data_IF_185024631181
#
_entry.id   IF_185024631181
#
_cell.length_a   1.000
_cell.length_b   1.000
_cell.length_c   1.000
_cell.angle_alpha   90.00
_cell.angle_beta   90.00
_cell.angle_gamma   90.00
#
_symmetry.space_group_name_H-M   'P 1'
#
loop_
_entity.id
_entity.type
_entity.pdbx_description
1 polymer ?
#
# COMPACT_ATOMS: atom_id res chain seq x y z
N UNK A 1 6.72 -3.75 29.20
CA UNK A 1 6.14 -4.17 27.95
C UNK A 1 6.31 -3.18 27.14
N UNK A 2 6.43 -4.26 25.28
CA UNK A 2 7.16 -3.32 24.37
C UNK A 2 8.16 -3.81 23.90
N UNK A 3 8.91 -5.04 24.56
CA UNK A 3 10.18 -4.94 23.14
C UNK A 3 10.14 -5.93 22.35
N UNK A 4 10.14 -5.40 21.12
CA UNK A 4 9.67 -5.48 20.05
C UNK A 4 10.89 -6.42 18.87
N UNK A 5 12.27 -6.51 19.52
CA UNK A 5 13.04 -7.01 19.50
C UNK A 5 13.11 -8.82 19.79
N UNK A 6 13.14 -8.75 21.05
CA UNK A 6 12.33 -10.20 21.35
C UNK A 6 11.19 -10.99 21.05
N UNK A 7 10.35 -9.48 20.21
CA UNK A 7 8.85 -10.20 20.24
C UNK A 7 9.00 -10.80 18.83
N UNK A 8 9.75 -10.24 17.96
CA UNK A 8 10.29 -10.76 16.09
C UNK A 8 10.94 -12.15 16.59
N UNK A 9 11.93 -11.99 17.38
CA UNK A 9 12.68 -13.80 17.42
C UNK A 9 11.72 -14.59 17.77
N UNK A 10 10.80 -14.31 18.96
CA UNK A 10 9.86 -15.66 19.20
C UNK A 10 8.78 -15.78 18.01
N UNK A 11 8.22 -14.92 17.29
CA UNK A 11 7.39 -14.97 16.52
C UNK A 11 8.16 -15.67 15.18
N UNK A 12 9.22 -15.45 14.99
CA UNK A 12 10.24 -15.80 13.71
C UNK A 12 10.23 -17.74 14.02
N UNK A 13 10.55 -17.86 15.10
CA UNK A 13 10.74 -19.26 15.65
C UNK A 13 9.08 -19.61 15.98
N UNK A 14 8.40 -19.33 16.53
CA UNK A 14 6.75 -19.92 16.66
C UNK A 14 6.65 -20.20 14.99
N UNK A 15 6.72 -19.33 13.94
CA UNK A 15 6.30 -18.99 12.44
C UNK A 15 7.05 -20.93 12.04
N UNK A 16 8.33 -21.22 12.33
CA UNK A 16 8.94 -22.45 11.89
C UNK A 16 8.14 -24.01 12.57
N UNK A 17 7.40 -23.16 13.85
CA UNK A 17 6.57 -24.33 14.44
C UNK A 17 5.31 -24.79 14.35
N UNK A 18 4.69 -23.54 13.49
CA UNK A 18 3.21 -23.31 13.47
C UNK A 18 2.72 -24.12 12.46
N UNK A 19 1.66 -25.12 12.33
CA UNK A 19 1.34 -25.56 11.34
C UNK A 19 -0.06 -25.25 10.99
N UNK A 20 -0.91 -24.38 11.42
CA UNK A 20 -1.68 -23.50 11.56
C UNK A 20 -1.52 -22.02 10.32
N UNK A 21 -2.74 -22.31 9.46
CA UNK A 21 -2.05 -21.16 8.74
C UNK A 21 -2.50 -19.90 9.08
N UNK A 22 -3.83 -20.17 9.80
CA UNK A 22 -3.97 -18.55 9.79
C UNK A 22 -3.54 -18.25 11.29
N UNK A 23 -2.76 -19.11 12.06
CA UNK A 23 -1.95 -18.50 13.34
C UNK A 23 -0.57 -18.17 12.12
N UNK A 24 -0.40 -18.91 11.73
CA UNK A 24 1.05 -18.10 10.57
C UNK A 24 1.16 -16.50 10.17
N UNK A 25 -0.01 -16.74 9.49
CA UNK A 25 -0.38 -15.40 9.17
C UNK A 25 -0.45 -14.39 10.22
N UNK A 26 -0.85 -14.16 11.57
CA UNK A 26 -1.41 -13.44 12.01
C UNK A 26 0.23 -13.49 13.07
N UNK A 27 1.32 -14.21 13.11
CA UNK A 27 2.43 -13.85 13.59
C UNK A 27 3.23 -13.42 12.65
N UNK A 28 3.23 -13.75 10.95
CA UNK A 28 4.01 -12.91 9.95
C UNK A 28 3.32 -11.58 10.14
N UNK A 29 2.00 -11.02 10.21
CA UNK A 29 1.56 -9.64 10.64
C UNK A 29 2.24 -8.70 12.03
N UNK A 30 2.28 -9.66 12.57
CA UNK A 30 2.93 -9.56 14.61
C UNK A 30 4.42 -9.41 14.13
N UNK A 31 5.43 -9.93 13.29
CA UNK A 31 6.91 -9.62 12.71
C UNK A 31 6.93 -8.55 12.27
N UNK A 32 6.05 -8.46 11.13
CA UNK A 32 6.15 -6.87 10.40
C UNK A 32 5.97 -6.11 11.26
N UNK A 33 4.96 -5.81 12.13
CA UNK A 33 4.45 -4.40 12.88
C UNK A 33 6.07 -4.40 14.16
N UNK A 34 6.44 -5.44 14.36
CA UNK A 34 7.77 -5.23 15.42
C UNK A 34 8.69 -4.90 14.83
N UNK A 35 9.21 -5.25 13.39
CA UNK A 35 10.34 -4.87 12.58
C UNK A 35 10.05 -3.17 12.47
N UNK A 36 8.69 -2.76 11.83
CA UNK A 36 8.78 -1.12 11.20
C UNK A 36 8.38 -0.52 12.47
N UNK A 37 8.35 -0.80 14.15
CA UNK A 37 8.55 0.00 15.61
C UNK A 37 10.20 -0.25 15.83
N UNK A 38 10.93 -1.29 15.24
CA UNK A 38 12.13 -1.55 15.41
C UNK A 38 13.24 -0.10 14.37
N UNK A 39 12.07 0.34 12.84
CA UNK A 39 12.93 0.82 12.10
C UNK A 39 14.19 0.02 11.68
N UNK A 40 13.70 -1.24 11.36
CA UNK A 40 14.47 -2.25 10.86
C UNK A 40 13.74 -2.30 9.44
N UNK A 41 13.82 -1.59 8.68
CA UNK A 41 13.37 -1.42 6.83
C UNK A 41 13.63 -2.35 6.39
N UNK A 42 14.67 -2.79 6.16
CA UNK A 42 15.27 -3.98 5.32
C UNK A 42 14.34 -5.25 5.21
N UNK A 43 14.69 -5.59 6.69
CA UNK A 43 13.87 -6.85 6.78
C UNK A 43 12.10 -6.84 6.95
N UNK A 44 11.95 -5.38 7.50
CA UNK A 44 10.24 -5.23 7.49
C UNK A 44 9.75 -5.52 6.07
N UNK A 45 10.93 -4.88 4.44
CA UNK A 45 10.55 -4.84 3.79
C UNK A 45 10.56 -6.47 2.77
N UNK A 46 11.39 -7.44 3.86
CA UNK A 46 11.78 -8.48 3.08
C UNK A 46 10.23 -9.17 3.71
N UNK A 47 10.18 -9.15 4.96
CA UNK A 47 8.48 -9.96 5.62
C UNK A 47 7.21 -9.46 4.91
N UNK A 48 7.41 -7.86 4.22
CA UNK A 48 6.20 -7.73 3.27
C UNK A 48 6.14 -8.22 2.16
N UNK A 49 7.43 -8.35 1.89
CA UNK A 49 6.80 -9.17 0.55
C UNK A 49 6.58 -10.54 0.75
N UNK A 50 6.92 -11.60 1.41
CA UNK A 50 6.60 -12.11 2.14
C UNK A 50 5.11 -12.67 2.16
N UNK A 51 4.68 -11.61 2.78
CA UNK A 51 3.02 -11.35 3.06
C UNK A 51 1.78 -10.88 1.88
N UNK A 52 2.76 -10.16 0.88
CA UNK A 52 2.03 -9.95 -0.34
C UNK A 52 1.63 -11.59 -0.65
N UNK A 53 2.60 -12.31 -1.08
CA UNK A 53 2.74 -13.37 -1.36
C UNK A 53 1.73 -14.16 -1.08
N UNK A 54 1.54 -14.61 0.10
CA UNK A 54 0.99 -15.37 0.88
C UNK A 54 -0.46 -14.73 0.58
N UNK A 55 -0.78 -13.12 0.99
CA UNK A 55 -2.12 -13.10 0.53
C UNK A 55 -2.47 -13.21 -1.18
N UNK A 56 -1.97 -12.74 -1.54
CA UNK A 56 -2.24 -13.13 -3.17
C UNK A 56 -2.46 -14.65 -3.35
N UNK A 57 -1.84 -15.75 -3.30
CA UNK A 57 -1.92 -17.03 -2.84
C UNK A 57 -2.80 -17.18 -2.14
N UNK A 58 -3.03 -17.51 -1.04
CA UNK A 58 -4.42 -17.76 -0.13
C UNK A 58 -5.61 -17.78 -0.71
N UNK A 59 -6.82 -18.75 -0.81
CA UNK A 59 -8.01 -18.95 -1.01
C UNK A 59 -8.17 -18.59 0.32
N UNK A 60 -8.41 -17.40 0.53
CA UNK A 60 -9.72 -16.82 2.07
C UNK A 60 -10.78 -17.39 1.62
N UNK A 61 -11.93 -17.73 3.03
CA UNK A 61 -13.26 -18.57 3.05
C UNK A 61 -14.22 -17.28 2.42
N UNK A 62 -13.52 -15.93 2.56
CA UNK A 62 -14.82 -14.77 1.71
C UNK A 62 -13.71 -13.61 1.11
N UNK A 63 -14.41 -13.41 -0.14
CA UNK A 63 -13.54 -12.18 -0.86
C UNK A 63 -13.54 -10.62 0.09
N UNK A 64 -13.97 -10.28 0.76
CA UNK A 64 -14.26 -9.67 1.83
C UNK A 64 -12.74 -9.41 2.48
N UNK A 65 -12.56 -10.55 3.02
CA UNK A 65 -11.45 -10.75 3.85
C UNK A 65 -10.08 -10.90 3.08
N UNK A 66 -9.84 -11.19 1.66
CA UNK A 66 -8.99 -10.89 1.02
C UNK A 66 -8.39 -9.24 1.01
N UNK A 67 -9.74 -8.79 0.55
CA UNK A 67 -9.76 -7.08 0.14
C UNK A 67 -9.19 -6.34 1.09
N UNK A 68 -10.03 -6.81 2.48
CA UNK A 68 -9.15 -6.01 4.18
C UNK A 68 -7.97 -6.35 4.16
N UNK A 69 -7.01 -7.71 4.06
CA UNK A 69 -5.71 -7.98 4.14
C UNK A 69 -4.94 -7.12 2.86
N UNK A 70 -5.50 -7.11 1.72
CA UNK A 70 -4.76 -6.17 0.40
C UNK A 70 -4.64 -4.34 1.02
N UNK A 71 -5.82 -4.09 1.64
CA UNK A 71 -6.04 -2.86 2.60
C UNK A 71 -5.07 -2.76 3.17
N UNK A 72 -4.91 -3.26 4.69
CA UNK A 72 -4.04 -2.94 5.84
C UNK A 72 -2.45 -3.44 5.12
N UNK A 73 -2.24 -4.38 4.22
CA UNK A 73 -0.67 -4.37 3.38
C UNK A 73 -0.35 -3.28 3.19
N UNK A 74 -0.98 -2.92 2.24
CA UNK A 74 -1.14 -1.38 1.66
C UNK A 74 -1.13 -0.36 2.76
N UNK A 75 -1.51 0.02 3.74
CA UNK A 75 -1.54 0.51 4.95
C UNK A 75 -0.15 0.74 5.29
N UNK A 76 0.66 -0.26 5.91
CA UNK A 76 1.24 -0.99 6.54
C UNK A 76 2.81 -0.83 5.71
N UNK A 77 2.39 -0.92 4.04
CA UNK A 77 3.47 -0.76 3.26
C UNK A 77 4.55 0.70 3.12
N UNK A 78 3.06 1.94 3.48
CA UNK A 78 3.94 2.99 3.48
C UNK A 78 4.48 3.42 3.99
N UNK A 79 4.47 2.90 5.40
CA UNK A 79 5.52 3.38 6.68
C UNK A 79 6.96 2.44 5.80
N UNK A 80 7.39 1.56 5.42
CA UNK A 80 8.41 0.61 4.84
C UNK A 80 8.94 1.83 3.83
N UNK A 81 8.40 2.19 2.97
CA UNK A 81 8.10 2.74 1.34
C UNK A 81 8.48 4.09 1.47
N UNK A 82 8.05 4.79 2.24
CA UNK A 82 8.59 6.47 2.83
C UNK A 82 9.99 6.67 3.46
N UNK A 83 10.14 5.41 3.95
CA UNK A 83 11.26 5.42 4.50
C UNK A 83 12.93 4.47 3.78
N UNK A 84 12.64 4.28 2.41
CA UNK A 84 13.46 3.69 1.34
C UNK A 84 13.65 4.55 0.15
N UNK A 85 14.68 4.84 -0.30
CA UNK A 85 14.92 5.16 -1.51
C UNK A 85 14.59 4.99 -2.91
N UNK A 86 14.00 3.50 -2.35
CA UNK A 86 13.42 2.89 -3.78
C UNK A 86 11.99 3.27 -3.66
N UNK A 87 11.23 3.44 -2.60
CA UNK A 87 9.43 3.23 -2.52
C UNK A 87 8.47 3.84 -2.96
N UNK A 88 9.20 5.09 -3.87
CA UNK A 88 8.24 5.90 -4.63
C UNK A 88 7.70 4.77 -5.84
N UNK A 89 8.90 4.28 -5.83
CA UNK A 89 8.37 3.05 -7.37
C UNK A 89 7.93 1.86 -7.11
N UNK A 90 8.04 1.18 -5.53
CA UNK A 90 7.55 0.46 -5.26
C UNK A 90 5.55 0.75 -4.78
N UNK A 91 5.95 1.82 -4.75
CA UNK A 91 4.26 2.01 -4.15
C UNK A 91 3.90 1.79 -5.45
N UNK A 92 3.76 2.57 -6.53
CA UNK A 92 3.58 2.82 -8.21
C UNK A 92 3.27 0.71 -8.18
N UNK A 93 4.53 0.45 -8.30
CA UNK A 93 4.51 -0.72 -8.22
C UNK A 93 3.38 -2.26 -7.96
N UNK A 94 2.96 -1.63 -6.90
CA UNK A 94 2.28 -2.45 -5.64
C UNK A 94 0.19 -1.67 -5.81
N UNK A 95 0.17 -0.61 -5.96
CA UNK A 95 -1.03 0.31 -5.72
C UNK A 95 -1.30 0.07 -7.00
N UNK A 96 -0.64 0.68 -8.37
CA UNK A 96 -1.13 0.53 -9.59
C UNK A 96 -1.73 -0.97 -10.35
N UNK A 97 -1.32 -1.82 -9.16
CA UNK A 97 -1.78 -3.63 -10.09
C UNK A 97 -3.40 -3.02 -9.24
N UNK A 98 -3.79 -4.42 -10.80
CA UNK A 98 -5.79 -4.33 -10.72
C UNK A 98 -6.18 -4.34 -9.45
N UNK A 99 -5.61 -5.84 -8.85
CA UNK A 99 -6.22 -6.64 -7.78
C UNK A 99 -5.87 -5.37 -6.49
N UNK A 100 -5.40 -4.75 -6.20
CA UNK A 100 -4.88 -3.47 -5.27
C UNK A 100 -5.69 -2.30 -5.59
N UNK A 101 -5.57 -1.59 -6.86
CA UNK A 101 -6.42 -0.85 -7.45
C UNK A 101 -7.56 -0.62 -7.06
N UNK A 102 -8.45 -2.34 -7.51
CA UNK A 102 -9.96 -2.27 -7.04
C UNK A 102 -10.12 -2.32 -5.55
N UNK A 103 -9.13 -3.09 -4.58
CA UNK A 103 -9.33 -2.57 -3.10
C UNK A 103 -9.33 -1.11 -2.54
N UNK A 104 -8.46 -0.30 -3.52
CA UNK A 104 -8.48 1.13 -2.69
C UNK A 104 -9.88 1.75 -3.23
N UNK A 105 -10.46 1.63 -4.81
CA UNK A 105 -11.60 2.19 -5.09
C UNK A 105 -13.05 1.99 -4.65
N UNK A 106 -12.92 0.51 -3.68
CA UNK A 106 -14.02 0.09 -2.75
C UNK A 106 -14.03 0.31 -1.75
N UNK A 107 -13.19 0.58 -0.90
CA UNK A 107 -13.02 0.60 0.50
C UNK A 107 -11.79 1.48 1.54
N UNK A 108 -11.22 2.22 0.44
CA UNK A 108 -9.76 3.09 1.05
C UNK A 108 -9.32 4.13 -0.27
N UNK A 109 -10.20 4.90 -0.85
CA UNK A 109 -9.98 5.72 -1.65
C UNK A 109 -8.57 6.79 -1.59
N UNK A 110 -8.82 7.13 0.32
CA UNK A 110 -7.85 8.02 1.10
C UNK A 110 -6.42 7.35 0.34
N UNK A 111 -6.26 6.32 0.02
CA UNK A 111 -4.83 5.71 -0.89
C UNK A 111 -4.36 6.41 -2.11
N UNK A 112 -5.35 6.71 -2.54
CA UNK A 112 -5.15 7.31 -4.26
C UNK A 112 -4.16 8.86 -4.08
N UNK A 113 -3.97 9.68 -2.53
CA UNK A 113 -3.30 10.63 -2.51
C UNK A 113 -1.64 10.36 -2.56
N UNK A 114 -1.46 9.16 -1.74
CA UNK A 114 -0.13 8.77 -1.79
C UNK A 114 0.45 7.89 -3.62
N UNK A 115 -0.37 7.29 -4.07
CA UNK A 115 -0.32 6.59 -5.42
C UNK A 115 -0.10 7.85 -6.36
N UNK A 116 -0.93 9.35 -6.15
CA UNK A 116 -0.93 10.26 -6.93
C UNK A 116 0.47 11.23 -6.11
N UNK A 117 0.66 11.17 -5.24
CA UNK A 117 2.34 11.70 -4.91
C UNK A 117 3.73 11.21 -5.47
N UNK A 118 3.66 9.39 -5.21
CA UNK A 118 4.25 8.85 -6.17
C UNK A 118 4.61 8.75 -7.44
N UNK A 119 3.40 9.32 -7.90
CA UNK A 119 3.90 9.89 -9.73
C UNK A 119 4.05 10.85 -9.82
N UNK A 120 3.32 11.97 -9.15
CA UNK A 120 4.29 13.05 -9.26
C UNK A 120 5.66 13.02 -9.13
N UNK A 121 6.44 12.98 -8.10
CA UNK A 121 7.80 12.80 -7.66
C UNK A 121 8.70 12.05 -8.65
N UNK A 122 7.93 10.89 -9.35
CA UNK A 122 8.65 9.58 -10.04
C UNK A 122 8.26 9.86 -11.51
N UNK A 123 9.19 11.13 -12.77
CA UNK A 123 8.90 11.29 -13.22
C UNK A 123 8.93 10.40 -14.52
N UNK A 124 9.68 9.26 -14.15
CA UNK A 124 9.92 8.11 -14.91
C UNK A 124 9.34 6.79 -15.73
N UNK A 125 7.97 7.60 -15.08
CA UNK A 125 6.76 5.77 -15.10
C UNK A 125 5.50 6.56 -16.15
N UNK A 126 5.64 7.94 -17.18
CA UNK A 126 4.85 8.50 -17.81
C UNK A 126 3.57 7.76 -18.77
N UNK A 127 3.72 6.25 -18.66
CA UNK A 127 2.41 5.45 -19.26
C UNK A 127 1.78 5.31 -18.64
N UNK A 128 2.08 4.84 -17.19
CA UNK A 128 1.32 4.37 -15.94
C UNK A 128 0.39 5.20 -15.32
N UNK A 129 1.03 6.74 -15.69
CA UNK A 129 0.62 8.03 -14.89
C UNK A 129 -0.35 8.32 -15.85
N UNK A 130 -0.71 7.88 -17.27
CA UNK A 130 -1.68 8.66 -18.28
C UNK A 130 -2.91 7.47 -17.67
N UNK A 131 -2.88 6.59 -17.22
CA UNK A 131 -3.88 5.07 -17.25
C UNK A 131 -4.22 5.86 -15.76
N UNK A 132 -3.45 5.67 -14.83
CA UNK A 132 -3.80 6.55 -13.36
C UNK A 132 -4.52 7.64 -13.59
N UNK A 133 -4.57 8.79 -14.27
CA UNK A 133 -5.20 10.02 -14.52
C UNK A 133 -6.92 9.53 -15.14
N UNK A 134 -7.25 8.50 -15.56
CA UNK A 134 -8.17 7.86 -15.85
C UNK A 134 -8.97 7.86 -14.32
N UNK A 135 -8.21 7.41 -13.67
CA UNK A 135 -8.76 6.32 -12.70
C UNK A 135 -9.12 7.34 -11.60
N UNK A 136 -8.63 8.36 -11.55
CA UNK A 136 -8.42 9.66 -10.88
C UNK A 136 -10.19 10.35 -11.16
N UNK A 137 -9.99 10.10 -12.84
CA UNK A 137 -11.29 11.04 -13.46
C UNK A 137 -12.77 10.30 -13.01
N UNK A 138 -12.44 9.06 -12.80
CA UNK A 138 -13.80 7.92 -12.34
C UNK A 138 -14.12 8.58 -11.21
N UNK A 139 -13.00 8.03 -10.20
CA UNK A 139 -13.47 8.78 -8.35
C UNK A 139 -13.70 10.12 -8.07
N UNK A 140 -13.45 11.15 -8.68
CA UNK A 140 -13.88 12.28 -8.42
C UNK A 140 -15.03 12.49 -7.93
N UNK A 141 -16.13 11.69 -8.39
CA UNK A 141 -17.25 11.85 -7.47
C UNK A 141 -17.60 11.42 -6.28
N UNK A 142 -16.70 10.00 -5.66
CA UNK A 142 -16.64 9.16 -4.99
C UNK A 142 -15.42 10.32 -3.71
N UNK A 143 -14.47 10.48 -3.85
CA UNK A 143 -13.58 11.45 -2.58
C UNK A 143 -12.89 12.20 -3.10
N UNK A 144 -13.02 13.37 -2.57
CA UNK A 144 -12.44 14.52 -3.00
C UNK A 144 -10.95 14.75 -2.03
N UNK A 145 -9.86 15.12 -2.09
CA UNK A 145 -8.69 15.39 -2.13
C UNK A 145 -7.83 16.18 -2.41
N UNK A 146 -6.41 17.37 -1.88
CA UNK A 146 -6.55 18.42 -2.88
C UNK A 146 -5.42 18.19 -3.95
N UNK A 147 -4.61 16.96 -3.53
CA UNK A 147 -3.61 16.61 -4.67
C UNK A 147 -4.28 15.81 -5.79
N UNK A 148 -5.20 14.92 -5.80
CA UNK A 148 -6.36 14.57 -7.06
C UNK A 148 -6.93 15.15 -7.34
N UNK A 149 -7.39 16.24 -7.04
CA UNK A 149 -7.79 17.66 -7.35
C UNK A 149 -7.35 17.94 -8.17
N UNK A 150 -6.09 18.84 -7.60
CA UNK A 150 -5.00 19.39 -8.42
C UNK A 150 -4.13 18.42 -10.02
N UNK A 151 -4.23 17.23 -9.84
CA UNK A 151 -3.86 16.52 -11.06
C UNK A 151 -5.07 16.14 -11.53
N UNK A 152 -6.69 16.42 -11.16
CA UNK A 152 -8.19 16.66 -12.30
C UNK A 152 -7.86 17.88 -12.88
N UNK A 153 -7.77 19.05 -12.30
CA UNK A 153 -7.47 20.22 -12.75
C UNK A 153 -6.43 20.20 -13.86
N UNK A 154 -5.00 19.63 -13.59
CA UNK A 154 -4.25 19.96 -14.28
C UNK A 154 -4.62 19.33 -15.58
N UNK A 155 -5.04 17.79 -15.30
CA UNK A 155 -4.54 16.71 -16.68
C UNK A 155 -6.35 16.58 -17.29
N UNK A 156 -7.26 16.66 -16.47
CA UNK A 156 -8.76 16.37 -17.12
C UNK A 156 -8.97 17.24 -17.59
N UNK A 157 -9.21 18.90 -16.47
CA UNK A 157 -10.24 19.99 -16.82
C UNK A 157 -9.20 21.17 -17.77
N UNK A 158 -8.35 21.15 -17.47
CA UNK A 158 -7.14 22.34 -18.06
C UNK A 158 -7.24 23.44 -17.41
N UNK A 159 -7.84 23.56 -16.30
CA UNK A 159 -8.17 24.51 -15.19
C UNK A 159 -6.67 24.72 -14.60
N UNK A 160 -5.68 25.84 -15.22
CA UNK A 160 -4.46 26.21 -14.31
C UNK A 160 -4.57 27.14 -13.35
N UNK A 161 -5.73 28.09 -13.29
CA UNK A 161 -6.02 28.98 -11.87
C UNK A 161 -6.86 28.32 -10.99
N UNK A 162 -7.56 27.06 -10.91
CA UNK A 162 -8.36 26.33 -10.36
C UNK A 162 -7.19 25.50 -9.54
N UNK A 163 -6.08 24.56 -10.48
CA UNK A 163 -4.50 24.13 -10.32
C UNK A 163 -3.84 24.88 -9.28
N UNK A 164 -4.18 26.21 -9.15
CA UNK A 164 -3.27 27.36 -8.26
C UNK A 164 -3.79 26.96 -6.92
N UNK A 165 -4.95 27.27 -6.87
CA UNK A 165 -5.87 27.52 -5.56
C UNK A 165 -6.65 26.05 -4.75
N UNK A 166 -5.83 25.22 -5.36
CA UNK A 166 -6.40 24.08 -4.46
C UNK A 166 -4.85 23.49 -3.99
#
# INVERSE_FOLDING_TARGET
>A
CGNYSSAADYLYQYRALCTNSDRSLSGLWGKLAAEILMQNWDIALEELNRLKEIIDSKNFSSPLNQVQNRIWLMHWSLFIFFNNDSGRTQIIDLFNQEKYLNAIQMNAPHLLRYLATAFIVNKRRRPQFKDFINVIQQEQHSFEDPITEFLACVYVKYDFDGAQET
#
